data_IF_652962432228
#
_entry.id   IF_652962432228
#
_cell.length_a   1.000
_cell.length_b   1.000
_cell.length_c   1.000
_cell.angle_alpha   90.00
_cell.angle_beta   90.00
_cell.angle_gamma   90.00
#
_symmetry.space_group_name_H-M   'P 1'
#
loop_
_entity.id
_entity.type
_entity.pdbx_description
1 polymer ?
#
# COMPACT_ATOMS: atom_id res chain seq x y z
N UNK A 1 -10.65 11.43 -6.89
CA UNK A 1 -10.38 11.93 -5.75
C UNK A 1 -11.38 12.75 -5.14
N UNK A 2 -11.16 13.38 -3.59
CA UNK A 2 -11.99 13.87 -2.65
C UNK A 2 -10.86 15.46 -2.60
N UNK A 3 -11.27 16.33 -2.34
CA UNK A 3 -10.58 17.48 -2.01
C UNK A 3 -9.36 17.10 -1.37
N UNK A 4 -10.11 16.64 0.17
CA UNK A 4 -9.52 16.14 1.07
C UNK A 4 -8.66 14.87 1.46
N UNK A 5 -9.21 13.84 0.27
CA UNK A 5 -8.57 12.50 0.25
C UNK A 5 -6.93 12.47 -0.04
N UNK A 6 -6.78 11.27 -0.10
CA UNK A 6 -5.34 10.27 -0.10
C UNK A 6 -5.05 9.64 -1.44
N UNK A 7 -4.29 9.69 -1.85
CA UNK A 7 -3.63 8.02 -2.98
C UNK A 7 -2.21 8.06 -1.81
N UNK A 8 -1.72 6.80 -1.94
CA UNK A 8 -1.19 6.32 -1.42
C UNK A 8 -0.48 5.41 -2.94
N UNK A 9 0.65 5.99 -3.63
CA UNK A 9 1.05 4.95 -4.58
C UNK A 9 3.14 4.53 -4.10
N UNK A 10 2.79 3.20 -3.79
CA UNK A 10 4.04 2.83 -3.99
C UNK A 10 4.76 2.12 -5.31
N UNK A 11 6.00 2.56 -5.28
CA UNK A 11 6.70 2.44 -6.05
C UNK A 11 8.09 3.05 -6.11
N UNK A 12 8.99 1.46 -6.44
CA UNK A 12 10.62 1.57 -6.58
C UNK A 12 10.80 2.41 -7.18
N UNK A 13 12.30 3.53 -7.33
CA UNK A 13 13.05 3.80 -8.61
C UNK A 13 13.64 2.27 -9.46
N UNK A 14 13.16 2.59 -10.48
CA UNK A 14 13.11 1.65 -11.64
C UNK A 14 14.43 1.44 -12.41
N UNK A 15 15.57 1.23 -12.51
CA UNK A 15 17.28 1.46 -13.13
C UNK A 15 16.96 1.04 -14.72
N UNK A 16 17.28 1.40 -15.91
CA UNK A 16 17.43 1.45 -17.32
C UNK A 16 18.56 1.90 -17.67
N UNK A 17 18.91 1.33 -18.59
CA UNK A 17 19.99 2.14 -19.03
C UNK A 17 21.72 2.97 -18.42
N UNK A 18 21.90 1.84 -16.84
CA UNK A 18 22.60 3.01 -16.26
C UNK A 18 22.20 3.98 -15.38
N UNK A 19 20.86 4.14 -15.33
CA UNK A 19 20.09 5.88 -14.90
C UNK A 19 18.81 4.81 -13.99
N UNK A 20 19.33 5.69 -12.59
CA UNK A 20 17.87 5.61 -12.07
C UNK A 20 16.55 6.85 -12.64
N UNK A 21 15.50 5.77 -13.28
CA UNK A 21 14.28 6.38 -13.13
C UNK A 21 13.47 6.60 -11.85
N UNK A 22 12.91 8.24 -11.67
CA UNK A 22 12.39 8.18 -10.03
C UNK A 22 10.87 8.21 -10.06
N UNK A 23 9.72 7.71 -9.70
CA UNK A 23 8.22 7.79 -10.07
C UNK A 23 7.85 8.83 -10.06
N UNK A 24 9.00 10.28 -9.32
CA UNK A 24 8.20 11.60 -9.70
C UNK A 24 8.51 11.89 -10.80
N UNK A 25 9.00 11.72 -12.28
CA UNK A 25 9.20 11.91 -13.13
C UNK A 25 7.69 11.89 -14.49
N UNK A 26 7.08 11.07 -13.64
CA UNK A 26 5.52 10.94 -14.03
C UNK A 26 4.39 11.50 -13.47
N UNK A 27 5.06 11.59 -11.67
CA UNK A 27 3.88 11.87 -10.94
C UNK A 27 3.86 13.85 -11.19
N UNK A 28 4.64 14.58 -11.54
CA UNK A 28 4.83 15.62 -11.53
C UNK A 28 3.65 15.89 -13.07
N UNK A 29 3.62 15.21 -13.87
CA UNK A 29 2.79 14.87 -14.98
C UNK A 29 1.43 15.16 -14.77
N UNK A 30 0.53 14.66 -13.24
CA UNK A 30 -0.87 14.50 -12.81
C UNK A 30 -1.03 15.97 -12.36
N UNK A 31 -1.91 16.04 -12.28
CA UNK A 31 -2.64 17.38 -11.24
C UNK A 31 -2.55 16.95 -9.63
N UNK A 32 -1.44 16.17 -9.43
CA UNK A 32 -1.45 15.82 -8.09
C UNK A 32 -0.25 16.10 -6.76
N UNK A 33 -0.12 16.86 -6.39
CA UNK A 33 0.45 17.38 -5.23
C UNK A 33 1.20 16.51 -4.34
N UNK A 34 2.24 16.00 -4.32
CA UNK A 34 2.92 15.43 -3.59
C UNK A 34 3.04 15.60 -1.99
N UNK A 35 2.36 15.30 -0.96
CA UNK A 35 1.63 15.86 0.00
C UNK A 35 3.30 15.25 0.95
N UNK A 36 3.86 13.80 1.08
CA UNK A 36 4.80 13.53 1.95
C UNK A 36 5.36 12.25 0.89
N UNK A 37 6.61 12.20 1.18
CA UNK A 37 7.59 10.70 1.28
C UNK A 37 7.50 9.98 2.27
N UNK A 38 7.12 8.67 1.86
CA UNK A 38 7.32 7.94 2.84
C UNK A 38 8.11 6.70 2.67
N UNK A 39 9.40 5.98 3.42
CA UNK A 39 10.35 5.11 3.31
C UNK A 39 9.71 3.56 3.58
N UNK A 40 9.42 2.69 3.13
CA UNK A 40 9.32 1.80 3.63
C UNK A 40 10.65 0.57 3.24
N UNK A 41 11.09 0.84 4.67
CA UNK A 41 12.67 -0.07 4.63
C UNK A 41 11.79 -1.61 4.95
N UNK A 42 12.06 -2.28 3.75
CA UNK A 42 11.68 -3.87 3.66
C UNK A 42 12.79 -4.37 4.85
N UNK A 43 14.05 -3.79 5.28
CA UNK A 43 14.58 -4.56 5.72
C UNK A 43 15.79 -5.55 5.21
N UNK A 44 15.61 -6.35 3.92
CA UNK A 44 16.13 -7.15 2.81
C UNK A 44 15.56 -7.19 1.51
N UNK A 45 16.25 -7.47 0.70
CA UNK A 45 15.65 -7.67 -0.73
C UNK A 45 16.26 -8.54 -1.58
N UNK A 46 15.66 -9.92 -2.16
CA UNK A 46 15.90 -10.88 -2.88
C UNK A 46 16.99 -9.86 -4.07
N UNK A 47 17.39 -9.00 -4.53
CA UNK A 47 17.84 -8.57 -5.93
C UNK A 47 19.47 -8.07 -5.10
N UNK A 48 20.56 -9.23 -5.13
CA UNK A 48 22.13 -9.04 -4.86
C UNK A 48 22.94 -8.61 -6.19
N UNK A 49 23.11 -7.70 -6.24
CA UNK A 49 24.15 -7.59 -7.22
C UNK A 49 25.33 -6.92 -6.81
N UNK A 50 26.60 -7.23 -7.47
CA UNK A 50 27.65 -6.54 -6.37
C UNK A 50 27.61 -5.07 -7.21
N UNK A 51 27.35 -4.43 -8.12
CA UNK A 51 27.62 -3.59 -8.61
C UNK A 51 26.76 -2.07 -7.97
N UNK A 52 26.09 -2.17 -7.50
CA UNK A 52 25.18 -1.55 -6.59
C UNK A 52 24.40 -1.55 -5.14
N UNK A 53 24.52 -1.08 -4.54
CA UNK A 53 23.29 -1.09 -3.25
C UNK A 53 22.03 -2.03 -3.23
N UNK A 54 22.13 -2.54 -2.23
CA UNK A 54 20.99 -3.59 -2.11
C UNK A 54 19.99 -2.77 -1.48
N UNK A 55 18.91 -2.87 -2.83
CA UNK A 55 17.76 -2.10 -2.55
C UNK A 55 16.58 -2.93 -1.34
N UNK A 56 16.87 -2.24 -0.80
CA UNK A 56 15.84 -2.60 0.58
C UNK A 56 14.68 -1.76 0.46
N UNK A 57 14.82 -0.24 0.28
CA UNK A 57 13.75 0.34 0.33
C UNK A 57 12.31 0.73 -0.80
N UNK A 58 11.45 0.54 -0.71
CA UNK A 58 10.23 1.15 -1.58
C UNK A 58 10.16 2.76 -1.07
N UNK A 59 9.51 3.19 -2.20
CA UNK A 59 8.59 4.65 -2.01
C UNK A 59 7.25 4.84 -1.89
N UNK A 60 6.58 5.31 -0.82
CA UNK A 60 4.98 5.26 -0.86
C UNK A 60 5.11 7.24 -0.78
N UNK A 61 4.48 7.34 -2.12
CA UNK A 61 4.15 8.33 -2.05
C UNK A 61 2.72 8.86 -1.80
N UNK A 62 2.75 9.89 -0.84
CA UNK A 62 1.28 10.31 -0.36
C UNK A 62 0.92 11.66 -1.48
N UNK A 63 -0.33 11.17 -2.48
CA UNK A 63 -0.62 12.67 -2.88
C UNK A 63 -1.88 12.56 -2.63
N UNK A 64 -2.35 13.55 -2.56
CA UNK A 64 -3.16 15.05 -2.33
C UNK A 64 -3.90 16.02 -3.57
N UNK A 65 -5.09 16.10 -3.54
CA UNK A 65 -5.21 17.89 -4.40
C UNK A 65 -4.98 18.51 -3.48
N UNK A 66 -5.21 18.77 -2.46
CA UNK A 66 -5.67 19.92 -1.45
C UNK A 66 -4.69 19.34 -0.56
N UNK A 67 -5.04 19.60 1.12
CA UNK A 67 -4.82 19.40 2.17
C UNK A 67 -5.19 18.07 2.53
N UNK A 68 -4.70 16.49 2.70
CA UNK A 68 -5.56 15.65 2.80
C UNK A 68 -6.30 15.26 4.28
N UNK A 69 -7.23 14.49 4.64
CA UNK A 69 -7.24 14.26 6.06
C UNK A 69 -6.46 13.01 6.29
N UNK A 70 -5.64 13.64 7.90
CA UNK A 70 -4.70 12.54 8.25
C UNK A 70 -5.19 13.53 9.79
N UNK A 71 -5.07 11.86 10.55
CA UNK A 71 -4.35 11.51 11.53
C UNK A 71 -3.52 10.35 12.41
N UNK A 72 -2.48 10.69 12.47
CA UNK A 72 -1.21 9.95 12.96
C UNK A 72 -1.64 9.45 14.13
N UNK A 73 -2.24 10.21 14.54
CA UNK A 73 -2.63 9.41 16.10
C UNK A 73 -3.29 7.89 16.48
N UNK A 74 -4.03 7.59 15.07
CA UNK A 74 -4.55 6.12 14.23
C UNK A 74 -3.50 5.29 13.83
N UNK A 75 -2.26 5.29 14.15
CA UNK A 75 -1.40 4.52 14.11
C UNK A 75 -0.47 4.44 15.05
N UNK A 76 0.29 3.15 15.10
CA UNK A 76 0.76 3.07 16.20
C UNK A 76 2.69 4.12 16.21
N UNK A 77 3.23 4.29 17.44
CA UNK A 77 4.00 5.40 17.47
C UNK A 77 5.22 5.11 16.49
N UNK A 78 5.88 3.71 16.24
CA UNK A 78 6.92 3.20 15.57
C UNK A 78 6.78 3.84 14.51
N UNK A 79 5.13 4.12 13.67
CA UNK A 79 5.48 4.49 12.27
C UNK A 79 5.17 6.48 12.34
N UNK A 80 5.19 7.15 13.43
CA UNK A 80 4.75 8.55 13.38
C UNK A 80 5.77 9.37 12.35
N UNK A 81 6.91 8.30 12.11
CA UNK A 81 8.44 8.75 11.20
C UNK A 81 7.92 8.70 9.49
N UNK A 82 8.58 8.75 8.96
CA UNK A 82 8.60 9.12 7.35
C UNK A 82 9.34 7.84 7.44
N UNK A 83 10.00 7.14 7.78
CA UNK A 83 10.60 5.73 7.95
C UNK A 83 10.22 4.43 8.41
N UNK A 84 9.12 3.67 7.60
CA UNK A 84 8.50 2.99 8.30
C UNK A 84 9.33 0.96 7.83
N UNK A 85 9.13 0.16 9.30
CA UNK A 85 10.36 -0.44 8.82
C UNK A 85 9.49 -1.80 9.06
N UNK A 86 8.84 -2.02 7.91
CA UNK A 86 7.93 -3.17 7.97
C UNK A 86 8.22 -4.22 7.17
N UNK A 87 8.82 -5.53 7.54
CA UNK A 87 8.78 -6.74 6.97
C UNK A 87 7.51 -7.53 5.97
N UNK A 88 8.35 -7.71 4.74
CA UNK A 88 7.43 -8.31 3.57
C UNK A 88 6.77 -9.45 4.19
N UNK A 89 5.83 -9.96 4.45
CA UNK A 89 5.10 -11.61 4.53
C UNK A 89 5.43 -12.43 3.59
N UNK A 90 5.90 -13.27 3.06
CA UNK A 90 6.00 -14.35 2.06
C UNK A 90 4.41 -14.85 2.11
N UNK A 91 4.07 -14.72 1.10
CA UNK A 91 2.80 -15.32 0.60
C UNK A 91 3.01 -16.71 -0.48
N UNK A 92 2.36 -17.48 0.43
CA UNK A 92 2.37 -18.80 -1.37
C UNK A 92 1.29 -18.44 -2.03
N UNK A 93 2.00 -18.63 -3.09
CA UNK A 93 1.48 -18.31 -4.53
C UNK A 93 1.24 -17.06 -5.09
N UNK A 94 1.77 -16.05 -4.60
CA UNK A 94 1.83 -14.78 -4.74
C UNK A 94 3.44 -13.97 -4.70
N UNK A 95 4.19 -13.29 -5.64
CA UNK A 95 4.79 -13.12 -5.70
C UNK A 95 5.86 -12.35 -4.55
N UNK A 96 4.90 -11.02 -4.55
CA UNK A 96 5.24 -9.83 -3.86
C UNK A 96 3.97 -8.75 -3.04
N UNK A 97 2.96 -9.86 -1.98
CA UNK A 97 2.18 -9.46 -1.27
C UNK A 97 2.70 -7.90 -0.44
N UNK A 98 1.89 -6.94 -0.61
CA UNK A 98 1.90 -5.90 0.18
C UNK A 98 1.72 -6.17 2.00
N UNK A 99 2.42 -6.15 2.92
CA UNK A 99 2.27 -6.49 4.15
C UNK A 99 0.98 -5.47 4.41
N UNK A 100 0.20 -6.78 4.91
CA UNK A 100 -1.09 -5.86 5.31
C UNK A 100 -1.25 -4.47 6.30
N UNK A 101 0.09 -4.76 7.15
CA UNK A 101 0.42 -3.58 8.15
C UNK A 101 0.67 -2.16 7.69
N UNK A 102 1.28 -2.14 6.42
CA UNK A 102 1.70 -0.97 5.33
C UNK A 102 0.33 -0.31 4.54
N UNK A 103 -0.46 -1.29 4.24
CA UNK A 103 -1.89 -0.57 4.14
C UNK A 103 -2.77 -0.08 5.04
N UNK A 104 -2.72 -1.03 5.59
CA UNK A 104 -3.25 -0.63 7.54
C UNK A 104 -3.03 1.39 8.21
N UNK A 105 -1.32 1.15 8.15
CA UNK A 105 -1.36 2.71 8.52
C UNK A 105 -1.57 3.53 7.03
N UNK A 106 -1.60 3.13 5.97
CA UNK A 106 -2.26 4.25 4.81
C UNK A 106 -3.79 4.55 5.27
N UNK A 107 -4.48 3.55 5.72
CA UNK A 107 -5.50 3.88 5.56
C UNK A 107 -6.09 4.31 6.63
N UNK A 108 -5.72 3.91 7.91
CA UNK A 108 -5.44 4.26 9.52
C UNK A 108 -5.42 5.84 9.15
N UNK A 109 -4.34 6.57 8.78
CA UNK A 109 -3.98 7.55 9.00
C UNK A 109 -4.99 8.63 8.10
N UNK A 110 -5.71 7.95 7.01
CA UNK A 110 -6.78 8.89 5.81
C UNK A 110 -7.92 8.60 5.70
N UNK A 111 -8.42 7.85 6.33
CA UNK A 111 -9.66 7.21 6.32
C UNK A 111 -10.61 6.84 7.56
N UNK A 112 -11.91 6.94 7.93
CA UNK A 112 -12.59 6.91 9.01
C UNK A 112 -13.85 5.52 8.71
N UNK A 113 -13.97 4.72 9.59
CA UNK A 113 -14.64 3.51 9.58
C UNK A 113 -15.91 4.27 8.75
N UNK A 114 -15.96 3.43 7.34
CA UNK A 114 -17.48 3.90 6.72
C UNK A 114 -16.93 4.70 5.48
N UNK A 115 -15.63 4.66 5.13
CA UNK A 115 -15.04 5.78 3.75
C UNK A 115 -14.76 4.42 2.89
N UNK A 116 -14.64 4.80 1.47
CA UNK A 116 -14.38 4.47 0.50
C UNK A 116 -13.66 4.50 0.32
N UNK A 117 -12.41 2.70 0.10
CA UNK A 117 -11.20 2.55 -0.27
C UNK A 117 -11.14 2.29 -1.91
N UNK A 118 -10.32 2.73 -2.82
CA UNK A 118 -11.00 2.29 -3.75
C UNK A 118 -9.05 2.03 -4.45
N UNK A 119 -8.76 0.80 -4.95
CA UNK A 119 -7.52 0.09 -5.48
C UNK A 119 -7.66 -0.07 -6.93
N UNK A 120 -6.82 0.48 -7.98
CA UNK A 120 -7.06 0.28 -9.24
C UNK A 120 -6.19 -1.05 -9.99
N UNK A 121 -5.58 -1.40 -8.88
CA UNK A 121 -4.78 -2.56 -8.75
C UNK A 121 -4.28 -3.77 -7.74
N UNK A 122 -5.44 -4.38 -7.65
CA UNK A 122 -6.16 -5.28 -6.69
C UNK A 122 -5.07 -6.05 -6.11
N UNK A 123 -4.50 -6.91 -7.14
CA UNK A 123 -3.86 -7.83 -6.81
C UNK A 123 -5.25 -9.25 -5.96
N UNK A 124 -3.82 -9.66 -5.25
CA UNK A 124 -4.30 -10.54 -4.18
C UNK A 124 -5.35 -10.14 -2.88
N UNK A 125 -5.73 -8.79 -3.34
CA UNK A 125 -6.54 -7.88 -2.59
C UNK A 125 -6.89 -7.56 -0.94
N UNK A 126 -5.00 -7.77 -0.63
CA UNK A 126 -4.54 -7.02 0.54
C UNK A 126 -5.64 -5.45 0.76
N UNK A 127 -5.15 -5.04 0.09
CA UNK A 127 -5.95 -3.44 0.42
C UNK A 127 -7.67 -3.90 0.62
N UNK A 128 -8.27 -4.33 -0.21
CA UNK A 128 -9.72 -5.17 0.29
C UNK A 128 -9.94 -5.65 1.61
N UNK A 129 -9.10 -6.69 1.98
CA UNK A 129 -9.11 -7.52 3.30
C UNK A 129 -8.79 -6.59 4.28
N UNK A 130 -7.92 -5.70 4.39
CA UNK A 130 -7.74 -4.49 5.15
C UNK A 130 -8.82 -3.13 5.89
N UNK A 131 -9.42 -2.97 4.31
CA UNK A 131 -10.70 -2.46 4.60
C UNK A 131 -11.35 -2.82 5.37
N UNK A 132 -12.04 -4.03 4.93
CA UNK A 132 -13.14 -5.05 5.55
C UNK A 132 -12.84 -4.84 6.73
N UNK A 133 -11.49 -5.78 7.31
CA UNK A 133 -11.34 -5.83 8.95
C UNK A 133 -11.79 -4.60 9.28
N UNK A 134 -11.15 -3.35 8.85
CA UNK A 134 -11.21 -1.95 9.67
C UNK A 134 -12.48 -1.26 9.30
N UNK A 135 -13.54 -1.77 8.51
CA UNK A 135 -14.61 -0.74 8.73
C UNK A 135 -14.94 0.05 7.75
N UNK A 136 -14.06 0.24 6.43
CA UNK A 136 -13.90 0.38 5.26
C UNK A 136 -14.74 -0.35 4.24
N UNK A 137 -15.48 0.57 3.25
CA UNK A 137 -15.78 0.26 2.14
C UNK A 137 -14.93 -0.56 0.96
N UNK A 138 -14.78 -1.14 0.33
CA UNK A 138 -13.89 -1.07 -0.85
C UNK A 138 -13.89 -1.36 -2.27
N UNK A 139 -13.51 -0.24 -3.22
CA UNK A 139 -13.81 -0.83 -4.46
C UNK A 139 -12.16 -1.85 -5.10
N UNK A 140 -12.22 -2.25 -5.98
CA UNK A 140 -10.92 -2.97 -6.24
C UNK A 140 -11.39 -3.18 -7.74
N UNK A 141 -9.98 -2.95 -8.99
CA UNK A 141 -9.87 -3.30 -10.00
C UNK A 141 -8.71 -4.52 -10.17
N UNK A 142 -8.56 -5.93 -10.66
CA UNK A 142 -8.04 -6.51 -10.84
C UNK A 142 -8.59 -7.04 -12.31
N UNK A 143 -7.43 -7.64 -13.46
CA UNK A 143 -7.52 -8.68 -14.68
C UNK A 143 -7.29 -10.03 -14.48
N UNK A 144 -6.47 -10.19 -13.46
CA UNK A 144 -6.29 -11.69 -13.82
C UNK A 144 -7.34 -12.56 -12.76
N UNK A 145 -7.58 -13.22 -13.36
CA UNK A 145 -8.85 -13.71 -13.01
C UNK A 145 -8.26 -14.85 -11.52
N UNK A 146 -6.97 -14.78 -11.61
CA UNK A 146 -6.36 -15.76 -10.68
C UNK A 146 -6.01 -15.08 -9.58
N UNK A 147 -6.20 -14.01 -9.51
CA UNK A 147 -5.69 -12.73 -8.41
C UNK A 147 -6.88 -12.18 -7.92
N UNK A 148 -8.33 -12.29 -8.70
CA UNK A 148 -9.96 -12.13 -8.55
C UNK A 148 -10.29 -13.63 -7.51
N UNK A 149 -10.45 -14.62 -7.91
CA UNK A 149 -9.91 -15.78 -7.24
C UNK A 149 -9.01 -15.67 -5.61
N UNK A 150 -8.00 -16.01 -5.52
CA UNK A 150 -7.45 -15.27 -4.42
C UNK A 150 -8.09 -14.30 -3.36
N UNK A 151 -8.09 -13.31 -4.32
CA UNK A 151 -9.30 -12.21 -3.44
C UNK A 151 -10.41 -12.58 -2.51
N UNK A 152 -10.95 -13.20 -3.57
CA UNK A 152 -12.46 -14.17 -2.53
C UNK A 152 -12.20 -14.59 -1.98
N UNK A 153 -11.44 -15.46 -2.01
CA UNK A 153 -11.04 -17.09 -1.05
C UNK A 153 -10.43 -16.19 0.45
N UNK A 154 -9.66 -15.04 0.06
CA UNK A 154 -9.23 -14.46 1.45
C UNK A 154 -10.06 -13.84 1.75
N UNK A 155 -11.21 -12.95 1.44
CA UNK A 155 -12.47 -12.21 2.12
C UNK A 155 -13.30 -13.20 2.41
N UNK A 156 -13.18 -14.23 1.87
CA UNK A 156 -14.46 -15.09 2.67
C UNK A 156 -13.82 -16.27 3.74
N UNK A 157 -12.84 -16.37 3.74
CA UNK A 157 -12.03 -17.14 4.85
C UNK A 157 -11.91 -15.64 6.22
N UNK A 158 -11.80 -14.72 6.32
CA UNK A 158 -11.69 -13.44 7.38
C UNK A 158 -13.05 -13.47 7.60
N UNK A 159 -14.31 -13.49 6.98
CA UNK A 159 -15.97 -13.53 7.37
C UNK A 159 -16.43 -14.22 7.70
N UNK A 160 -15.60 -15.58 7.64
CA UNK A 160 -15.61 -16.93 8.81
C UNK A 160 -15.21 -16.97 10.12
N UNK A 161 -14.35 -16.36 9.81
CA UNK A 161 -13.29 -15.90 11.53
C UNK A 161 -14.03 -15.11 12.67
N UNK A 162 -14.44 -13.89 11.54
CA UNK A 162 -15.12 -12.83 12.60
C UNK A 162 -16.73 -13.10 13.02
N UNK A 163 -17.10 -14.47 11.94
CA UNK A 163 -18.38 -15.03 12.65
C UNK A 163 -18.28 -16.13 14.03
N UNK A 164 -17.11 -16.85 14.11
CA UNK A 164 -17.18 -18.10 14.89
C UNK A 164 -16.81 -17.62 16.30
N UNK A 165 -15.75 -16.06 15.86
CA UNK A 165 -14.94 -15.09 17.42
C UNK A 165 -15.70 -14.52 18.05
N UNK A 166 -17.32 -14.78 18.49
CA UNK A 166 -18.51 -14.71 19.17
C UNK A 166 -18.63 -15.82 20.35
#
# INVERSE_FOLDING_TARGET
LKPDGSIFFNHKPRRYKNRAHLPTEFIHKSNANIYQLIVWDRKSSPNIRADILVPNTEHIYWLCKDKPKSDRKQIERQYFGEVWNITPKRQKGHPAPFPEELVKNCLLLSTKPGDIVFDPFMGSGTTALVAEKAGRRWIGCELDEKYISMTNERLTAANEINKTGE
#
